data_IF_473104486639
#
_entry.id   IF_473104486639
#
_cell.length_a   1.000
_cell.length_b   1.000
_cell.length_c   1.000
_cell.angle_alpha   90.00
_cell.angle_beta   90.00
_cell.angle_gamma   90.00
#
_symmetry.space_group_name_H-M   'P 1'
#
loop_
_entity.id
_entity.type
_entity.pdbx_description
1 polymer ?
#
# COMPACT_ATOMS: atom_id res chain seq x y z
N UNK A 1 4.33 -20.71 -3.28
CA UNK A 1 4.82 -20.84 -2.01
C UNK A 1 3.90 -19.34 -1.16
N UNK A 2 5.03 -18.72 -2.12
CA UNK A 2 5.05 -16.96 -1.58
C UNK A 2 3.69 -16.34 -1.49
N UNK A 3 3.24 -16.10 -2.28
CA UNK A 3 1.77 -15.34 -2.42
C UNK A 3 0.55 -16.05 -1.41
N UNK A 4 1.12 -17.31 -1.17
CA UNK A 4 0.10 -17.52 -0.01
C UNK A 4 0.32 -16.84 1.25
N UNK A 5 1.50 -16.96 1.74
CA UNK A 5 2.42 -16.75 2.96
C UNK A 5 1.65 -15.42 2.97
N UNK A 6 2.13 -14.62 1.54
CA UNK A 6 1.89 -13.19 1.69
C UNK A 6 0.67 -12.96 2.43
N UNK A 7 -0.02 -13.89 1.43
CA UNK A 7 -2.10 -13.38 1.84
C UNK A 7 -2.32 -13.89 3.30
N UNK A 8 -1.69 -14.49 3.77
CA UNK A 8 -2.20 -14.93 5.28
C UNK A 8 -1.81 -13.65 6.20
N UNK A 9 -0.32 -13.30 5.81
CA UNK A 9 -0.06 -12.39 6.63
C UNK A 9 -0.78 -10.75 6.73
N UNK A 10 -1.18 -10.86 5.04
CA UNK A 10 -2.05 -9.43 4.78
C UNK A 10 -3.43 -9.59 5.52
N UNK A 11 -4.49 -10.79 5.62
CA UNK A 11 -5.65 -10.70 6.04
C UNK A 11 -4.88 -10.95 7.60
N UNK A 12 -4.40 -11.45 7.96
CA UNK A 12 -3.87 -11.23 10.01
C UNK A 12 -3.91 -9.15 9.86
N UNK A 13 -3.03 -8.65 8.97
CA UNK A 13 -2.61 -7.41 9.40
C UNK A 13 -4.15 -6.45 8.81
N UNK A 14 -4.72 -6.49 7.54
CA UNK A 14 -6.06 -6.01 7.09
C UNK A 14 -6.85 -5.83 8.27
N UNK A 15 -7.08 -6.87 9.28
CA UNK A 15 -8.14 -7.71 10.34
C UNK A 15 -7.76 -6.79 11.26
N UNK A 16 -6.21 -6.49 11.75
CA UNK A 16 -5.92 -6.07 13.21
C UNK A 16 -5.77 -3.89 12.74
N UNK A 17 -5.87 -3.89 11.29
CA UNK A 17 -5.98 -2.25 10.90
C UNK A 17 -7.36 -1.74 10.54
N UNK A 18 -8.18 -2.47 10.39
CA UNK A 18 -9.63 -2.28 10.40
C UNK A 18 -10.19 -2.53 11.98
N UNK A 19 -9.85 -3.55 12.84
CA UNK A 19 -10.46 -3.89 14.01
C UNK A 19 -9.64 -2.26 15.25
N UNK A 20 -8.43 -1.38 14.97
CA UNK A 20 -8.20 -0.87 15.75
C UNK A 20 -8.37 0.72 15.39
N UNK A 21 -9.30 0.57 14.06
CA UNK A 21 -9.41 2.18 13.11
C UNK A 21 -8.51 2.80 12.86
N UNK A 22 -7.05 2.20 12.60
CA UNK A 22 -5.62 2.99 11.94
C UNK A 22 -5.93 3.53 10.80
N UNK A 23 -6.61 2.77 9.59
CA UNK A 23 -7.07 2.98 8.52
C UNK A 23 -8.29 4.47 8.68
N UNK A 24 -7.97 5.55 7.44
CA UNK A 24 -9.00 6.60 7.73
C UNK A 24 -9.99 6.35 6.89
N UNK A 25 -11.05 6.30 7.11
CA UNK A 25 -12.23 6.06 6.60
C UNK A 25 -12.13 6.53 4.33
N UNK A 26 -11.78 7.69 4.68
CA UNK A 26 -11.32 8.17 2.95
C UNK A 26 -10.27 7.25 2.59
N UNK A 27 -9.29 6.75 3.22
CA UNK A 27 -8.58 5.69 2.27
C UNK A 27 -9.37 5.16 1.78
N UNK A 28 -9.69 5.02 0.05
CA UNK A 28 -11.18 3.49 -0.10
C UNK A 28 -9.74 2.93 -1.22
N UNK A 29 -8.82 3.29 -1.63
CA UNK A 29 -7.65 2.62 -2.61
C UNK A 29 -6.81 1.37 -1.53
N UNK A 30 -7.07 0.09 -2.67
CA UNK A 30 -6.23 -1.00 -1.75
C UNK A 30 -7.30 -1.82 -0.67
N UNK A 31 -8.48 -1.29 -0.46
CA UNK A 31 -9.27 -1.57 0.73
C UNK A 31 -10.43 -2.63 0.08
N UNK A 32 -10.54 -3.47 1.13
CA UNK A 32 -11.46 -5.00 0.39
C UNK A 32 -12.93 -4.08 0.14
N UNK A 33 -13.83 -4.36 -0.72
CA UNK A 33 -14.88 -3.73 -0.81
C UNK A 33 -14.92 -2.43 -0.99
N UNK A 34 -14.14 -1.64 -1.15
CA UNK A 34 -14.21 -0.27 -1.99
C UNK A 34 -13.46 -0.81 -3.55
N UNK A 35 -14.68 0.11 -4.43
CA UNK A 35 -14.33 0.55 -5.82
C UNK A 35 -13.80 1.82 -6.34
N UNK A 36 -13.29 1.39 -7.81
CA UNK A 36 -12.84 3.19 -8.24
C UNK A 36 -13.80 3.93 -8.26
N UNK A 37 -14.79 3.40 -8.74
CA UNK A 37 -16.46 3.57 -8.92
C UNK A 37 -16.99 4.62 -8.05
N UNK A 38 -16.53 4.28 -6.34
CA UNK A 38 -17.16 4.76 -5.20
C UNK A 38 -16.23 6.56 -5.33
N UNK A 39 -15.21 6.11 -5.58
CA UNK A 39 -14.33 7.63 -6.02
C UNK A 39 -15.17 8.44 -6.54
N UNK A 40 -15.32 7.87 -8.00
CA UNK A 40 -15.96 8.79 -8.96
C UNK A 40 -16.88 8.86 -8.66
N UNK A 41 -18.31 8.25 -8.06
CA UNK A 41 -19.65 8.54 -7.54
C UNK A 41 -19.13 9.65 -6.30
N UNK A 42 -18.36 10.20 -5.39
CA UNK A 42 -18.26 11.07 -4.16
C UNK A 42 -18.08 12.27 -4.81
N UNK A 43 -16.25 12.40 -5.72
CA UNK A 43 -16.45 13.33 -6.53
C UNK A 43 -17.57 14.18 -7.14
N UNK A 44 -18.13 13.08 -8.22
CA UNK A 44 -19.42 13.87 -9.12
C UNK A 44 -20.27 14.05 -8.30
N UNK A 45 -20.47 13.84 -6.66
CA UNK A 45 -21.54 14.11 -6.08
C UNK A 45 -21.20 15.33 -5.10
N UNK A 46 -19.92 15.40 -5.00
CA UNK A 46 -19.49 16.65 -4.55
C UNK A 46 -19.74 18.03 -5.21
N UNK A 47 -19.06 17.89 -6.21
CA UNK A 47 -19.37 18.58 -7.75
C UNK A 47 -21.08 19.31 -7.95
N UNK A 48 -21.35 18.27 -8.35
CA UNK A 48 -23.18 18.36 -8.19
C UNK A 48 -23.68 19.07 -6.85
N UNK A 49 -23.29 19.04 -5.87
CA UNK A 49 -23.98 19.98 -4.78
C UNK A 49 -23.36 21.12 -4.55
N UNK A 50 -21.89 21.70 -5.22
CA UNK A 50 -21.31 22.84 -5.55
C UNK A 50 -21.81 23.18 -6.43
N UNK A 51 -22.18 22.97 -7.56
CA UNK A 51 -22.69 23.60 -8.37
C UNK A 51 -24.37 24.50 -8.12
N UNK A 52 -25.27 23.10 -7.75
CA UNK A 52 -26.48 23.96 -6.86
C UNK A 52 -26.56 24.55 -6.13
N UNK A 53 -25.10 24.55 -5.13
CA UNK A 53 -25.44 25.73 -4.42
C UNK A 53 -24.51 26.90 -4.79
N UNK A 54 -24.32 27.07 -6.17
CA UNK A 54 -23.52 28.24 -6.61
C UNK A 54 -22.26 28.34 -5.72
N UNK A 55 -21.47 27.13 -5.53
CA UNK A 55 -20.37 27.39 -4.88
C UNK A 55 -19.34 26.88 -5.79
N UNK A 56 -18.33 27.49 -5.70
CA UNK A 56 -16.39 26.68 -6.62
C UNK A 56 -16.04 25.36 -6.14
N UNK A 57 -15.63 25.10 -6.21
CA UNK A 57 -14.92 24.02 -6.31
C UNK A 57 -13.05 23.75 -6.59
N UNK A 58 -12.67 23.61 -5.71
CA UNK A 58 -10.83 23.18 -6.14
C UNK A 58 -10.60 22.15 -6.13
N UNK A 59 -10.00 21.46 -7.08
CA UNK A 59 -9.22 19.77 -6.59
C UNK A 59 -7.98 19.88 -6.77
N UNK A 60 -7.60 19.33 -6.28
CA UNK A 60 -5.59 18.62 -6.41
C UNK A 60 -6.25 17.71 -6.46
N UNK A 61 -4.91 16.96 -7.47
CA UNK A 61 -4.61 15.89 -7.68
C UNK A 61 -2.91 15.76 -7.44
N UNK A 62 -3.07 14.53 -6.82
CA UNK A 62 -1.42 14.49 -6.17
C UNK A 62 -1.39 13.30 -6.55
N UNK A 63 0.04 13.07 -7.13
CA UNK A 63 0.80 10.97 -7.75
C UNK A 63 1.96 10.89 -7.40
N UNK A 64 2.04 10.26 -6.55
CA UNK A 64 3.46 10.23 -6.35
C UNK A 64 4.19 8.60 -7.52
N UNK A 65 5.19 9.71 -8.08
CA UNK A 65 6.30 9.42 -8.68
C UNK A 65 6.99 7.99 -8.52
N UNK A 66 6.78 6.72 -8.93
CA UNK A 66 7.16 5.13 -8.52
C UNK A 66 7.03 5.01 -7.19
N UNK A 67 5.88 4.95 -6.56
CA UNK A 67 5.08 5.30 -5.05
C UNK A 67 5.52 3.30 -4.53
N UNK A 68 5.71 2.60 -5.18
CA UNK A 68 6.00 1.31 -4.20
C UNK A 68 7.36 1.22 -4.87
N UNK A 69 8.11 1.62 -5.44
CA UNK A 69 9.82 1.41 -5.85
C UNK A 69 10.70 2.36 -4.97
N UNK A 70 9.84 3.55 -4.18
CA UNK A 70 11.11 4.71 -3.68
C UNK A 70 10.76 4.80 -2.26
N UNK A 71 9.58 3.93 -1.56
CA UNK A 71 9.50 3.42 0.00
C UNK A 71 10.90 3.28 0.58
N UNK A 72 11.09 4.22 1.63
CA UNK A 72 11.88 3.77 2.53
C UNK A 72 11.50 2.63 3.50
N UNK A 73 12.31 1.71 3.77
CA UNK A 73 11.53 0.16 4.13
C UNK A 73 11.52 0.88 5.96
N UNK A 74 12.93 1.40 6.26
CA UNK A 74 12.85 1.82 7.79
C UNK A 74 11.72 2.70 8.29
N UNK A 75 11.58 3.92 7.59
CA UNK A 75 10.21 5.02 7.58
C UNK A 75 9.19 3.48 7.84
N UNK A 76 8.77 2.87 6.86
CA UNK A 76 7.55 1.70 6.68
C UNK A 76 7.47 1.05 8.14
N UNK A 77 9.01 0.33 8.76
CA UNK A 77 8.83 -0.36 9.99
C UNK A 77 8.46 0.19 11.24
N UNK A 78 9.22 1.62 10.73
CA UNK A 78 8.98 2.59 12.12
C UNK A 78 7.59 2.86 12.07
N UNK A 79 6.68 3.19 10.93
CA UNK A 79 5.36 3.20 11.14
C UNK A 79 4.20 2.29 11.63
N UNK A 80 4.94 0.99 11.28
CA UNK A 80 4.00 -0.36 11.85
C UNK A 80 4.65 -0.28 13.07
N UNK A 81 5.93 -0.25 13.91
CA UNK A 81 5.46 -0.06 15.18
C UNK A 81 4.98 0.81 16.06
N UNK A 82 4.83 2.19 15.06
CA UNK A 82 4.31 3.25 16.04
C UNK A 82 2.36 2.45 16.01
N UNK A 83 1.95 1.89 15.02
CA UNK A 83 0.49 1.13 15.22
C UNK A 83 0.17 0.14 15.77
N UNK A 84 1.84 -0.50 16.65
CA UNK A 84 1.47 -1.53 18.03
C UNK A 84 1.44 -2.28 17.34
N UNK A 85 1.97 -2.77 16.12
CA UNK A 85 2.25 -3.97 15.49
C UNK A 85 3.53 -4.49 15.62
N UNK A 86 4.17 -5.42 17.15
CA UNK A 86 5.56 -5.57 17.27
C UNK A 86 5.47 -7.29 17.46
N UNK A 87 6.57 -7.53 17.94
CA UNK A 87 6.89 -9.11 17.87
C UNK A 87 6.90 -10.24 17.03
N UNK A 88 7.06 -11.30 17.08
CA UNK A 88 7.10 -12.52 16.12
C UNK A 88 6.43 -11.69 14.63
N UNK A 89 5.16 -10.92 14.68
CA UNK A 89 4.81 -11.29 13.38
C UNK A 89 5.34 -9.76 12.33
N UNK A 90 5.74 -8.70 13.44
CA UNK A 90 6.43 -7.74 12.64
C UNK A 90 8.05 -8.04 12.11
N UNK A 91 8.56 -8.89 13.06
CA UNK A 91 10.06 -9.89 12.77
C UNK A 91 9.89 -10.49 11.27
N UNK A 92 8.61 -11.18 11.10
CA UNK A 92 8.18 -11.91 9.91
C UNK A 92 8.62 -10.75 8.64
N UNK A 93 7.06 -9.92 8.78
CA UNK A 93 7.24 -8.41 7.51
C UNK A 93 8.87 -8.35 7.77
N UNK A 94 9.80 -7.62 8.86
CA UNK A 94 10.80 -7.31 8.85
C UNK A 94 11.77 -8.24 8.07
N UNK A 95 11.84 -9.30 8.18
CA UNK A 95 12.78 -10.21 7.56
C UNK A 95 12.46 -10.68 6.28
N UNK A 96 11.42 -10.45 5.51
CA UNK A 96 10.95 -10.61 4.03
C UNK A 96 11.36 -9.66 3.67
N UNK A 97 12.10 -8.47 4.11
CA UNK A 97 12.70 -7.16 3.26
C UNK A 97 13.84 -7.38 3.86
N UNK A 98 14.64 -7.88 4.45
CA UNK A 98 15.72 -7.94 4.73
C UNK A 98 17.08 -8.20 3.97
N UNK A 99 16.51 -9.54 2.87
CA UNK A 99 17.12 -9.40 1.64
C UNK A 99 15.93 -9.55 0.24
N UNK A 100 16.04 -8.48 -0.33
CA UNK A 100 15.17 -8.83 -1.51
C UNK A 100 15.74 -8.17 -2.55
N UNK A 101 16.09 -9.78 -3.64
CA UNK A 101 16.63 -9.82 -4.84
C UNK A 101 16.12 -9.82 -5.96
N UNK A 102 16.29 -9.19 -6.94
CA UNK A 102 15.84 -9.13 -8.09
C UNK A 102 16.26 -9.39 -9.63
N UNK A 103 15.99 -10.11 -10.41
CA UNK A 103 17.00 -10.56 -11.85
C UNK A 103 16.00 -9.69 -13.10
N UNK A 104 16.54 -9.20 -13.82
CA UNK A 104 15.74 -8.93 -15.18
C UNK A 104 16.10 -10.12 -16.12
N UNK A 105 14.80 -10.91 -16.77
CA UNK A 105 14.58 -11.63 -17.88
C UNK A 105 14.85 -11.20 -19.22
N UNK A 106 15.73 -11.25 -20.19
CA UNK A 106 15.17 -10.91 -21.13
C UNK A 106 15.51 -12.27 -22.17
N UNK A 107 15.36 -12.41 -23.63
CA UNK A 107 15.24 -12.86 -24.72
C UNK A 107 16.76 -13.99 -24.83
N UNK A 108 17.78 -13.11 -23.70
CA UNK A 108 18.93 -13.53 -23.84
C UNK A 108 19.80 -14.18 -22.42
N UNK A 109 18.33 -14.42 -21.65
CA UNK A 109 18.22 -15.22 -20.68
C UNK A 109 17.96 -14.25 -19.19
N UNK A 110 18.80 -14.88 -18.15
CA UNK A 110 18.58 -14.31 -16.82
C UNK A 110 19.63 -13.27 -16.03
N UNK A 111 19.59 -11.73 -16.00
CA UNK A 111 20.42 -10.99 -15.50
C UNK A 111 21.14 -12.19 -13.76
N UNK A 112 22.27 -11.49 -13.83
CA UNK A 112 22.80 -11.61 -12.25
C UNK A 112 21.75 -11.28 -11.14
N UNK A 113 21.23 -11.94 -10.06
CA UNK A 113 20.72 -10.94 -9.04
C UNK A 113 21.47 -9.69 -8.54
N UNK A 114 20.30 -8.98 -8.48
CA UNK A 114 20.86 -7.56 -7.75
C UNK A 114 19.59 -7.38 -6.44
N UNK A 115 20.53 -6.84 -5.66
CA UNK A 115 19.49 -6.21 -4.28
C UNK A 115 19.24 -4.86 -3.89
N UNK A 116 17.81 -4.97 -3.78
CA UNK A 116 16.96 -3.99 -3.36
C UNK A 116 17.41 -3.53 -2.26
N UNK A 117 17.48 -2.20 -1.95
CA UNK A 117 17.67 -1.70 -1.06
C UNK A 117 16.62 -0.88 -0.32
N UNK A 118 15.38 -0.48 -1.35
CA UNK A 118 14.40 0.38 -0.86
C UNK A 118 13.41 -0.05 -2.18
N UNK A 119 11.92 0.28 -1.45
CA UNK A 119 10.94 -0.37 -2.16
C UNK A 119 9.60 -1.68 -1.28
N UNK A 120 8.84 -1.73 -1.83
CA UNK A 120 8.38 -2.87 -1.57
C UNK A 120 8.15 -3.92 -3.05
N UNK A 121 7.99 -5.00 -2.91
CA UNK A 121 7.77 -5.96 -3.95
C UNK A 121 6.22 -5.94 -4.65
N UNK A 122 6.11 -4.91 -5.49
CA UNK A 122 4.88 -5.52 -6.37
C UNK A 122 4.71 -6.26 -6.83
N UNK A 123 3.11 -6.67 -6.41
CA UNK A 123 2.39 -7.88 -6.48
C UNK A 123 2.24 -8.81 -5.50
N UNK A 124 3.21 -8.29 -4.29
CA UNK A 124 2.88 -8.99 -2.97
C UNK A 124 0.94 -8.14 -2.29
N UNK A 125 0.75 -8.74 -1.97
CA UNK A 125 -0.26 -8.83 -0.94
C UNK A 125 -0.47 -7.27 0.21
N UNK A 126 0.99 -7.29 1.26
CA UNK A 126 1.16 -6.44 2.31
C UNK A 126 1.46 -5.29 1.17
N UNK A 127 2.18 -5.36 0.22
CA UNK A 127 2.58 -3.99 -0.27
C UNK A 127 1.60 -3.06 -1.09
N UNK A 128 0.28 -3.48 -0.87
CA UNK A 128 -0.98 -2.88 -1.36
C UNK A 128 -1.21 -2.49 0.28
N UNK A 129 -1.24 -2.67 1.14
CA UNK A 129 -1.61 -2.30 2.79
C UNK A 129 -0.92 -1.44 3.00
N UNK A 130 0.33 -1.39 2.41
CA UNK A 130 1.74 -0.36 3.27
C UNK A 130 1.28 1.20 2.23
N UNK A 131 0.48 1.04 0.95
CA UNK A 131 -0.08 1.91 0.42
C UNK A 131 0.06 3.12 1.25
N UNK A 132 -1.13 3.16 2.22
CA UNK A 132 -1.87 4.45 3.57
C UNK A 132 -0.53 4.91 4.25
N UNK A 133 0.40 4.15 4.13
CA UNK A 133 1.60 4.35 5.33
C UNK A 133 2.49 5.55 4.63
N UNK A 134 2.74 5.29 2.93
CA UNK A 134 3.78 6.30 2.47
C UNK A 134 3.20 8.12 2.15
#
# INVERSE_FOLDING_TARGET
MGKIFSQILYNRLEKYLDTNSIICKEQIGFKKGSRTSDHILTLKTIIDKAFKSSKKVYACYIDFKKAFDTINREALFYKLFQYNIKGPFFDIIQNMYKEVLFAVRSQDGITDFLKSKVGVKQGCFLSSTFSPYI
#
